data_IF_937024099090
#
_entry.id   IF_937024099090
#
_cell.length_a   1.000
_cell.length_b   1.000
_cell.length_c   1.000
_cell.angle_alpha   90.00
_cell.angle_beta   90.00
_cell.angle_gamma   90.00
#
_symmetry.space_group_name_H-M   'P 1'
#
loop_
_entity.id
_entity.type
_entity.pdbx_description
1 polymer ?
#
# COMPACT_ATOMS: atom_id res chain seq x y z
N UNK A 1 4.79 0.10 9.45
CA UNK A 1 3.78 -0.69 10.58
C UNK A 1 4.53 0.19 11.80
N UNK A 2 4.36 1.60 11.71
CA UNK A 2 5.23 2.08 12.53
C UNK A 2 5.22 1.84 14.23
N UNK A 3 3.69 1.24 14.52
CA UNK A 3 3.06 0.98 15.85
C UNK A 3 2.95 -0.55 16.22
N UNK A 4 3.47 -0.92 16.00
CA UNK A 4 4.01 -2.48 16.23
C UNK A 4 2.78 -3.05 16.39
N UNK A 5 1.41 -3.23 16.17
CA UNK A 5 0.48 -3.37 16.21
C UNK A 5 -0.12 -4.48 15.03
N UNK A 6 0.43 -4.49 14.43
CA UNK A 6 0.29 -5.87 12.74
C UNK A 6 1.76 -6.11 12.63
N UNK A 7 2.29 -7.09 12.24
CA UNK A 7 3.35 -7.66 11.94
C UNK A 7 3.76 -7.39 10.26
N UNK A 8 4.71 -7.96 10.20
CA UNK A 8 5.09 -7.82 8.74
C UNK A 8 4.75 -9.00 8.09
N UNK A 9 3.81 -9.40 7.06
CA UNK A 9 3.10 -10.96 6.51
C UNK A 9 2.21 -11.41 7.23
N UNK A 10 1.77 -10.91 8.02
CA UNK A 10 0.40 -10.88 8.81
C UNK A 10 -0.95 -10.27 8.30
N UNK A 11 -1.30 -10.98 7.95
CA UNK A 11 -2.90 -10.80 7.36
C UNK A 11 -3.74 -9.46 8.05
N UNK A 12 -3.44 -8.31 6.77
CA UNK A 12 -4.14 -7.30 6.93
C UNK A 12 -5.77 -7.19 7.25
N UNK A 13 -6.78 -6.98 8.28
CA UNK A 13 -8.12 -6.81 8.39
C UNK A 13 -8.41 -5.90 7.08
N UNK A 14 -9.33 -6.40 6.35
CA UNK A 14 -9.84 -5.29 5.66
C UNK A 14 -11.46 -5.89 5.55
N UNK A 15 -12.09 -4.18 6.32
CA UNK A 15 -13.64 -4.60 6.75
C UNK A 15 -14.40 -4.48 4.77
N UNK A 16 -13.51 -3.73 3.97
CA UNK A 16 -14.48 -3.37 2.90
C UNK A 16 -14.31 -4.47 1.96
N UNK A 17 -15.38 -4.42 0.67
CA UNK A 17 -15.24 -5.60 -0.52
C UNK A 17 -14.59 -5.09 -1.47
N UNK A 18 -14.56 -5.56 -2.89
CA UNK A 18 -14.21 -4.99 -3.93
C UNK A 18 -14.41 -4.02 -4.53
N UNK A 19 -15.74 -3.92 -3.94
CA UNK A 19 -16.74 -2.73 -4.37
C UNK A 19 -16.83 -1.42 -3.56
N UNK A 20 -16.02 -1.40 -2.55
CA UNK A 20 -15.80 0.17 -1.71
C UNK A 20 -17.06 -0.37 -0.48
N UNK A 21 -17.49 -1.27 -0.37
CA UNK A 21 -18.62 -1.63 0.82
C UNK A 21 -18.66 -2.19 2.10
N UNK A 22 -18.73 -1.97 3.09
CA UNK A 22 -18.32 -2.66 4.49
C UNK A 22 -18.91 -4.19 4.37
N UNK A 23 -17.57 -5.20 4.98
CA UNK A 23 -18.20 -6.46 5.07
C UNK A 23 -18.40 -6.91 6.48
N UNK A 24 -18.92 -8.03 6.57
CA UNK A 24 -19.56 -8.50 8.16
C UNK A 24 -18.67 -8.49 9.43
N UNK A 25 -16.88 -8.02 9.04
CA UNK A 25 -16.24 -7.23 9.81
C UNK A 25 -16.66 -6.29 10.59
N UNK A 26 -18.09 -5.37 10.04
CA UNK A 26 -18.34 -4.23 10.67
C UNK A 26 -19.77 -4.35 10.01
N UNK A 27 -20.11 -5.08 11.65
CA UNK A 27 -21.76 -5.72 11.40
C UNK A 27 -22.68 -4.32 11.41
N UNK A 28 -22.47 -3.12 12.25
CA UNK A 28 -23.49 -2.14 12.57
C UNK A 28 -23.70 -1.11 11.04
N UNK A 29 -22.41 -1.33 9.64
CA UNK A 29 -22.67 -0.83 8.88
C UNK A 29 -22.46 -1.74 7.38
N UNK A 30 -22.72 -2.93 7.47
CA UNK A 30 -22.53 -4.30 6.29
C UNK A 30 -23.17 -3.54 5.34
N UNK A 31 -22.83 -3.94 3.86
CA UNK A 31 -23.30 -3.65 2.96
C UNK A 31 -23.52 -1.94 2.15
N UNK A 32 -22.96 -0.79 3.54
CA UNK A 32 -22.84 0.12 3.00
C UNK A 32 -22.01 0.75 2.10
N UNK A 33 -21.55 1.20 1.40
CA UNK A 33 -20.74 2.26 0.94
C UNK A 33 -19.87 3.03 2.00
N UNK A 34 -18.46 3.11 2.04
CA UNK A 34 -17.70 3.45 2.65
C UNK A 34 -18.04 5.00 2.96
N UNK A 35 -18.09 5.90 1.99
CA UNK A 35 -18.44 7.21 1.77
C UNK A 35 -19.87 7.48 2.46
N UNK A 36 -20.96 6.90 2.08
CA UNK A 36 -21.84 7.22 2.38
C UNK A 36 -22.13 6.98 4.28
N UNK A 37 -21.33 5.68 4.74
CA UNK A 37 -21.54 5.95 5.92
C UNK A 37 -20.61 6.24 7.03
N UNK A 38 -20.13 7.69 6.21
CA UNK A 38 -18.71 8.47 7.30
C UNK A 38 -20.25 9.18 8.04
N UNK A 39 -21.27 10.18 7.99
CA UNK A 39 -21.85 10.78 9.03
C UNK A 39 -22.33 9.52 9.92
N UNK A 40 -23.30 8.43 9.81
CA UNK A 40 -23.66 7.94 10.73
C UNK A 40 -22.48 7.14 11.51
N UNK A 41 -21.49 6.71 11.11
CA UNK A 41 -20.33 6.45 11.87
C UNK A 41 -19.92 7.41 12.54
N UNK A 42 -19.48 8.81 12.59
CA UNK A 42 -19.38 9.91 13.87
C UNK A 42 -20.54 9.74 14.06
N UNK A 43 -21.86 9.87 13.80
CA UNK A 43 -23.18 9.64 14.92
C UNK A 43 -23.05 8.61 15.83
N UNK A 44 -22.67 7.58 15.34
CA UNK A 44 -22.61 5.86 16.50
C UNK A 44 -21.44 6.42 17.42
N UNK A 45 -20.45 6.92 17.03
CA UNK A 45 -18.90 7.51 17.33
C UNK A 45 -19.41 8.36 18.62
N UNK A 46 -20.13 9.15 18.49
CA UNK A 46 -20.61 10.67 19.06
C UNK A 46 -21.54 10.14 20.33
N UNK A 47 -22.58 8.85 19.69
CA UNK A 47 -23.68 8.67 20.77
C UNK A 47 -22.57 7.36 21.49
N UNK A 48 -21.21 7.05 21.58
CA UNK A 48 -20.61 6.09 22.88
C UNK A 48 -19.73 6.93 23.17
N UNK A 49 -19.53 8.22 23.14
CA UNK A 49 -18.66 8.86 23.70
C UNK A 49 -16.74 8.78 23.25
N UNK A 50 -17.16 8.23 21.77
CA UNK A 50 -15.78 8.11 21.22
C UNK A 50 -15.17 8.79 20.21
N UNK A 51 -15.84 10.25 20.29
CA UNK A 51 -15.44 10.80 18.93
C UNK A 51 -15.00 12.02 19.27
N UNK A 52 -13.54 12.02 19.17
CA UNK A 52 -13.06 13.52 19.80
C UNK A 52 -13.38 14.34 19.19
N UNK A 53 -13.18 14.38 17.95
CA UNK A 53 -13.47 15.83 17.62
C UNK A 53 -13.64 15.32 15.87
N UNK A 54 -14.61 16.46 15.10
CA UNK A 54 -15.09 16.05 13.74
C UNK A 54 -14.75 17.78 12.99
N UNK A 55 -13.80 17.88 11.80
CA UNK A 55 -13.53 19.00 11.41
C UNK A 55 -13.77 19.02 9.64
N UNK A 56 -14.13 20.44 9.17
CA UNK A 56 -13.81 19.75 7.84
C UNK A 56 -12.25 20.29 7.30
N UNK A 57 -12.07 20.21 6.27
CA UNK A 57 -10.50 20.15 5.71
C UNK A 57 -10.56 20.39 4.54
N UNK A 58 -10.44 21.11 3.89
CA UNK A 58 -10.05 21.66 2.34
C UNK A 58 -9.02 20.81 1.86
N UNK A 59 -8.98 19.82 1.39
CA UNK A 59 -7.48 19.61 1.03
C UNK A 59 -7.71 18.77 -0.89
N UNK A 60 -6.50 18.08 -1.29
CA UNK A 60 -6.66 18.04 -2.61
C UNK A 60 -6.78 15.96 -2.22
N UNK A 61 -8.34 15.59 -3.02
CA UNK A 61 -8.42 14.45 -3.02
C UNK A 61 -8.34 13.29 -3.94
N UNK A 62 -7.50 12.49 -4.53
CA UNK A 62 -7.66 11.55 -5.67
C UNK A 62 -9.05 11.01 -5.82
N UNK A 63 -9.33 11.09 -7.23
CA UNK A 63 -10.57 10.52 -7.75
C UNK A 63 -10.43 9.57 -8.81
N UNK A 64 -11.30 8.63 -9.32
CA UNK A 64 -11.03 7.84 -10.53
C UNK A 64 -11.72 8.56 -11.54
N UNK A 65 -10.42 8.73 -12.76
CA UNK A 65 -10.44 9.28 -13.48
C UNK A 65 -11.41 8.61 -14.72
N UNK A 66 -12.07 7.68 -14.27
CA UNK A 66 -13.69 7.23 -15.26
C UNK A 66 -14.62 7.37 -15.05
N UNK A 67 -15.05 7.24 -13.42
CA UNK A 67 -16.51 6.94 -12.53
C UNK A 67 -15.98 8.19 -11.83
N UNK A 68 -15.35 8.98 -12.34
CA UNK A 68 -15.36 10.30 -11.05
C UNK A 68 -15.74 10.28 -9.19
N UNK A 69 -15.67 8.91 -8.81
CA UNK A 69 -15.80 8.77 -7.42
C UNK A 69 -14.36 8.39 -6.73
N UNK A 70 -15.06 9.15 -5.58
CA UNK A 70 -13.42 9.57 -5.11
C UNK A 70 -13.17 7.79 -4.69
N UNK A 71 -11.93 8.11 -4.45
CA UNK A 71 -10.84 6.53 -4.02
C UNK A 71 -10.52 6.27 -3.03
N UNK A 72 -10.57 5.25 -2.35
CA UNK A 72 -10.49 4.62 -0.74
C UNK A 72 -9.03 4.10 -0.75
N UNK A 73 -8.53 4.47 0.92
CA UNK A 73 -7.82 3.30 1.08
C UNK A 73 -7.74 2.20 1.34
N UNK A 74 -6.93 1.11 0.62
CA UNK A 74 -7.63 -0.57 1.20
C UNK A 74 -6.48 -1.27 0.90
N UNK A 75 -6.50 -2.20 1.72
CA UNK A 75 -5.22 -3.19 1.80
C UNK A 75 -5.84 -4.14 0.87
N UNK A 76 -5.02 -4.53 -0.26
CA UNK A 76 -5.28 -5.66 -1.57
C UNK A 76 -3.92 -6.41 -1.24
N UNK A 77 -3.90 -8.18 -1.77
CA UNK A 77 -2.52 -9.07 -1.77
C UNK A 77 -2.03 -8.08 -2.77
N UNK A 78 -0.58 -8.65 -2.78
CA UNK A 78 0.08 -7.74 -4.03
C UNK A 78 0.75 -8.56 -3.90
N UNK A 79 2.20 -8.96 -4.78
CA UNK A 79 3.26 -9.90 -5.04
C UNK A 79 4.39 -8.23 -4.72
N UNK A 80 5.27 -8.74 -4.21
CA UNK A 80 6.52 -7.73 -3.81
C UNK A 80 7.74 -8.33 -3.92
N UNK A 81 8.64 -7.81 -4.74
CA UNK A 81 10.33 -8.15 -4.74
C UNK A 81 11.01 -7.45 -3.37
N UNK A 82 11.28 -8.47 -3.25
CA UNK A 82 12.23 -8.37 -1.53
C UNK A 82 13.52 -7.96 -1.75
N UNK A 83 13.20 -6.34 -2.13
CA UNK A 83 14.83 -5.53 -2.22
C UNK A 83 15.63 -4.99 -0.73
N UNK A 84 15.05 -5.45 0.00
CA UNK A 84 15.80 -4.92 1.62
C UNK A 84 16.47 -6.36 1.50
N UNK A 85 16.16 -7.19 1.16
CA UNK A 85 16.62 -8.40 1.45
C UNK A 85 18.37 -8.20 0.55
N UNK A 86 18.31 -7.29 -0.13
CA UNK A 86 19.43 -7.58 -1.52
C UNK A 86 20.49 -6.44 -1.42
N UNK A 87 19.94 -5.50 -0.44
CA UNK A 87 19.88 -3.79 -0.31
C UNK A 87 21.66 -4.08 -0.27
N UNK A 88 22.43 -4.67 0.87
CA UNK A 88 23.76 -4.83 1.24
C UNK A 88 24.88 -5.20 0.23
N UNK A 89 24.05 -6.04 -0.56
CA UNK A 89 24.78 -6.11 -2.16
C UNK A 89 24.63 -5.72 -3.34
N UNK A 90 23.59 -4.74 -3.24
CA UNK A 90 23.33 -3.27 -4.07
C UNK A 90 24.30 -2.76 -3.72
N UNK A 91 24.76 -1.85 -2.82
CA UNK A 91 25.49 -1.33 -2.38
C UNK A 91 27.06 -1.55 -2.77
N UNK A 92 27.40 -2.57 -2.15
CA UNK A 92 28.67 -3.34 -2.68
C UNK A 92 28.71 -3.40 -3.69
N UNK A 93 28.05 -3.88 -4.46
CA UNK A 93 28.23 -3.69 -6.55
C UNK A 93 28.11 -2.89 -6.43
N UNK A 94 27.11 -1.32 -6.02
CA UNK A 94 27.35 -0.33 -6.78
C UNK A 94 29.07 0.59 -6.05
N UNK A 95 29.58 0.39 -5.05
CA UNK A 95 30.70 0.83 -5.12
C UNK A 95 31.43 0.01 -5.97
N UNK A 96 31.65 -1.30 -6.68
CA UNK A 96 32.69 -1.63 -7.87
C UNK A 96 32.46 -0.90 -9.15
N UNK A 97 31.14 -0.06 -9.08
CA UNK A 97 31.08 0.49 -10.57
C UNK A 97 31.88 1.59 -11.10
N UNK A 98 31.43 2.07 -12.17
CA UNK A 98 32.46 3.93 -12.52
C UNK A 98 31.33 4.22 -12.96
N UNK A 99 31.10 5.69 -12.33
CA UNK A 99 30.36 6.89 -12.99
C UNK A 99 30.81 7.89 -13.49
N UNK A 100 30.78 8.30 -14.29
CA UNK A 100 31.13 9.81 -14.77
C UNK A 100 29.36 11.43 -14.86
N UNK A 101 29.84 12.13 -13.59
CA UNK A 101 30.60 12.13 -12.49
C UNK A 101 30.82 11.35 -11.31
N UNK A 102 31.54 11.01 -10.55
CA UNK A 102 31.72 10.38 -9.38
C UNK A 102 30.44 10.20 -8.35
N UNK A 103 30.51 11.57 -8.24
CA UNK A 103 29.33 11.80 -7.02
C UNK A 103 27.87 11.38 -7.18
N UNK A 104 27.67 11.05 -8.64
CA UNK A 104 26.21 10.09 -8.89
C UNK A 104 26.39 8.75 -8.07
N UNK A 105 27.78 7.94 -7.94
CA UNK A 105 27.66 6.57 -7.51
C UNK A 105 27.61 7.04 -5.66
N UNK A 106 28.72 7.49 -5.42
CA UNK A 106 28.70 7.80 -4.02
C UNK A 106 27.51 8.47 -3.16
N UNK A 107 26.68 8.96 -4.06
CA UNK A 107 26.45 10.10 -3.20
C UNK A 107 24.39 9.66 -3.63
N UNK A 108 24.13 10.08 -5.07
CA UNK A 108 22.83 10.14 -5.84
C UNK A 108 22.14 8.45 -5.47
N UNK A 109 23.11 7.49 -6.46
CA UNK A 109 23.05 6.29 -6.48
C UNK A 109 22.52 5.61 -5.52
N UNK A 110 23.79 5.81 -3.90
CA UNK A 110 24.28 5.33 -3.17
C UNK A 110 22.88 5.09 -2.11
N UNK A 111 22.56 6.54 -1.81
CA UNK A 111 21.37 7.21 -1.23
C UNK A 111 20.04 6.40 -1.75
N UNK A 112 20.11 6.48 -2.76
CA UNK A 112 18.68 5.73 -3.57
C UNK A 112 18.45 4.39 -3.47
N UNK A 113 19.88 3.78 -3.32
CA UNK A 113 20.28 1.91 -3.05
C UNK A 113 19.87 2.19 -1.51
N UNK A 114 20.49 2.84 -0.80
CA UNK A 114 20.34 2.88 0.66
C UNK A 114 19.09 2.76 1.44
N UNK A 115 18.01 3.98 0.68
CA UNK A 115 16.52 4.42 1.14
C UNK A 115 15.83 3.22 -0.03
N UNK A 116 16.04 2.21 -0.69
CA UNK A 116 15.12 0.94 -1.37
C UNK A 116 14.36 0.44 -0.10
N UNK A 117 13.15 0.39 -0.66
CA UNK A 117 12.15 -0.11 -0.25
C UNK A 117 11.80 -1.81 -0.66
N UNK A 118 11.26 -2.44 -0.47
CA UNK A 118 10.25 -3.33 -1.04
C UNK A 118 9.63 -3.16 -1.93
N UNK A 119 9.66 -3.65 -3.64
CA UNK A 119 8.90 -2.99 -4.55
C UNK A 119 7.34 -3.88 -4.74
N UNK A 120 6.72 -3.09 -4.59
CA UNK A 120 5.29 -3.56 -4.93
C UNK A 120 5.30 -4.10 -6.29
N UNK A 121 4.82 -4.95 -7.21
CA UNK A 121 5.12 -5.15 -8.70
C UNK A 121 3.50 -5.55 -8.85
N UNK A 122 2.61 -5.80 -7.99
CA UNK A 122 0.96 -6.23 -8.80
C UNK A 122 0.97 -5.20 -9.00
N UNK A 123 -0.39 -4.99 -10.06
CA UNK A 123 -1.26 -3.94 -11.06
C UNK A 123 -2.10 -4.67 -10.93
N UNK A 124 -3.40 -3.77 -11.13
CA UNK A 124 -4.49 -4.06 -11.18
C UNK A 124 -5.31 -3.93 -12.68
N UNK A 125 -4.62 -3.14 -13.83
CA UNK A 125 -4.10 -3.07 -14.71
C UNK A 125 -3.28 -2.84 -15.26
N UNK A 126 -2.79 -4.10 -16.62
CA UNK A 126 -2.49 -4.41 -17.47
C UNK A 126 -2.12 -3.42 -19.21
N UNK A 127 -1.08 -3.60 -19.42
CA UNK A 127 -1.46 -3.20 -20.68
C UNK A 127 0.10 -4.04 -21.44
N UNK A 128 -0.26 -5.16 -22.71
CA UNK A 128 0.39 -5.83 -22.91
C UNK A 128 0.42 -7.15 -22.02
N UNK A 129 1.86 -7.82 -22.43
CA UNK A 129 1.77 -9.17 -21.24
C UNK A 129 1.93 -9.06 -20.35
N UNK A 130 1.00 -9.57 -19.22
CA UNK A 130 1.42 -9.71 -17.81
C UNK A 130 2.65 -10.37 -17.51
N UNK A 131 3.33 -10.54 -15.93
CA UNK A 131 4.58 -10.75 -15.51
C UNK A 131 4.32 -12.07 -15.58
N UNK A 132 4.46 -13.28 -16.28
CA UNK A 132 4.27 -14.58 -15.95
C UNK A 132 5.02 -15.06 -14.48
N UNK A 133 4.51 -15.51 -13.87
CA UNK A 133 5.18 -16.16 -11.98
C UNK A 133 4.81 -18.09 -12.49
N UNK A 134 6.02 -18.39 -12.20
CA UNK A 134 5.93 -19.58 -11.56
C UNK A 134 5.77 -20.15 -10.20
N UNK A 135 5.24 -20.61 -9.57
CA UNK A 135 5.23 -21.07 -8.01
C UNK A 135 5.22 -22.44 -8.00
N UNK A 136 6.49 -22.59 -7.11
CA UNK A 136 6.62 -23.81 -6.61
C UNK A 136 6.33 -23.84 -5.02
N UNK A 137 6.25 -25.61 -4.62
CA UNK A 137 5.72 -25.58 -2.87
C UNK A 137 7.43 -24.64 -2.35
N UNK A 138 8.22 -24.67 -2.31
CA UNK A 138 9.43 -23.90 -1.88
C UNK A 138 9.95 -22.58 -2.44
N UNK A 139 9.73 -22.16 -3.56
CA UNK A 139 10.03 -21.02 -4.44
C UNK A 139 9.56 -20.50 -5.49
N UNK A 140 8.88 -19.19 -5.32
CA UNK A 140 8.71 -18.36 -6.67
C UNK A 140 9.90 -18.20 -7.82
N UNK A 141 10.02 -18.30 -9.13
CA UNK A 141 10.18 -18.49 -10.13
C UNK A 141 9.80 -17.24 -10.83
N UNK A 142 10.32 -15.96 -11.14
CA UNK A 142 10.12 -14.92 -12.39
C UNK A 142 10.91 -14.90 -13.89
#
# INVERSE_FOLDING_TARGET
>A
MANGIIGKGEDLPCPVDANGRFTDTVPDFKGRAVKEADNDICAALKASGRLVMKENYFHSYPFCWRSETPLIYKAVPSWFVAVEKVKAKLLENNSKTYWVPAFVQEKRFHNWLADAKDWAISRNRFWGTPIPLWISCLFIHI
#
